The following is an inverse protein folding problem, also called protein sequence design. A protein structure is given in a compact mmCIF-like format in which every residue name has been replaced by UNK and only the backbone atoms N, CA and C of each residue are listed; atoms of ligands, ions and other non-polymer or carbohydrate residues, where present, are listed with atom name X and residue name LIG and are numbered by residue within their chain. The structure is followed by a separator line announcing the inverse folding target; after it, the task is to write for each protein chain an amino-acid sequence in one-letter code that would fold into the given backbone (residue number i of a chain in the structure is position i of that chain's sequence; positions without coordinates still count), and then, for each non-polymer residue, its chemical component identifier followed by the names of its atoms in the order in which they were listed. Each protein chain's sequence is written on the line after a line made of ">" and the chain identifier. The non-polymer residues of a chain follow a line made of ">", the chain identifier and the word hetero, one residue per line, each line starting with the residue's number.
data_IF_342104118058
#
_entry.id   IF_342104118058
#
_cell.length_a   1.000
_cell.length_b   1.000
_cell.length_c   1.000
_cell.angle_alpha   90.00
_cell.angle_beta   90.00
_cell.angle_gamma   90.00
#
_symmetry.space_group_name_H-M   'P 1'
#
loop_
_entity.id
_entity.type
_entity.pdbx_description
1 polymer ?
#
# COMPACT_ATOMS: atom_id res chain seq x y z
N UNK A 1 -3.74 4.50 -17.75
CA UNK A 1 -2.66 5.95 -17.94
C UNK A 1 -1.56 5.23 -17.87
N UNK A 2 -0.61 5.73 -19.73
CA UNK A 2 0.52 5.35 -19.85
C UNK A 2 1.55 6.24 -18.49
N UNK A 3 2.89 5.07 -18.41
CA UNK A 3 3.47 5.67 -17.00
C UNK A 3 4.46 6.53 -17.71
N UNK A 4 5.06 6.03 -19.43
CA UNK A 4 6.24 6.81 -19.86
C UNK A 4 6.09 8.58 -20.05
N UNK A 5 7.16 9.17 -19.57
CA UNK A 5 7.33 10.01 -19.70
C UNK A 5 6.82 10.93 -17.84
N UNK A 6 6.18 10.53 -17.39
CA UNK A 6 5.09 10.78 -16.15
C UNK A 6 5.75 10.47 -14.71
N UNK A 7 5.70 11.89 -13.94
CA UNK A 7 6.69 11.85 -12.74
C UNK A 7 5.51 10.81 -11.91
N UNK A 8 6.09 10.56 -11.10
CA UNK A 8 6.28 9.56 -9.66
C UNK A 8 6.21 9.78 -8.52
N UNK A 9 5.85 9.77 -7.28
CA UNK A 9 6.01 9.30 -6.34
C UNK A 9 5.82 7.96 -5.60
N UNK A 10 6.35 7.33 -4.82
CA UNK A 10 6.16 5.84 -4.36
C UNK A 10 6.74 6.42 -2.35
N UNK A 11 5.63 6.25 -2.00
CA UNK A 11 6.30 6.27 -0.59
C UNK A 11 5.97 4.82 0.27
N UNK A 12 7.30 4.58 1.45
CA UNK A 12 7.83 3.14 1.55
C UNK A 12 8.26 2.72 0.25
N UNK A 13 9.23 3.20 -0.75
CA UNK A 13 9.62 2.78 -1.76
C UNK A 13 11.41 1.85 -1.21
N UNK A 14 11.71 2.27 0.25
CA UNK A 14 12.97 1.66 0.27
C UNK A 14 13.18 0.06 -0.08
N UNK A 15 11.79 -0.54 -0.07
CA UNK A 15 11.97 -1.78 -0.38
C UNK A 15 10.60 -2.51 -0.59
N UNK A 16 10.25 -3.96 -0.67
CA UNK A 16 9.22 -4.49 -0.73
C UNK A 16 8.56 -4.29 -2.15
N UNK A 17 7.24 -4.18 -1.57
CA UNK A 17 6.33 -3.75 -2.70
C UNK A 17 6.71 -2.44 -3.42
N UNK A 18 6.87 -1.22 -2.84
CA UNK A 18 7.32 0.10 -2.75
C UNK A 18 8.64 0.22 -3.81
N UNK A 19 9.71 -0.39 -3.10
CA UNK A 19 11.08 -0.62 -4.06
C UNK A 19 10.56 -1.30 -5.86
N UNK A 20 9.88 -1.98 -5.32
CA UNK A 20 9.39 -3.27 -6.62
C UNK A 20 9.18 -2.17 -7.67
N UNK A 21 7.88 -1.47 -7.13
CA UNK A 21 7.30 -0.56 -7.90
C UNK A 21 7.62 1.20 -8.41
N UNK A 22 8.77 1.58 -7.70
CA UNK A 22 9.47 2.07 -8.49
C UNK A 22 10.19 1.36 -9.72
N UNK A 23 10.79 0.45 -9.45
CA UNK A 23 11.34 -0.15 -10.37
C UNK A 23 10.76 -0.09 -11.67
N UNK A 24 10.22 -1.21 -11.37
CA UNK A 24 8.96 -1.29 -12.57
C UNK A 24 8.50 -0.01 -13.20
N UNK A 25 8.22 1.05 -12.35
CA UNK A 25 7.61 2.57 -13.26
C UNK A 25 8.92 2.73 -13.80
N UNK A 26 10.05 3.27 -13.53
CA UNK A 26 11.32 3.93 -13.70
C UNK A 26 11.81 2.63 -14.98
N UNK A 27 11.15 1.56 -15.48
CA UNK A 27 11.77 0.27 -16.39
C UNK A 27 10.34 0.89 -17.66
N UNK A 28 9.29 1.24 -17.16
CA UNK A 28 8.42 1.93 -18.18
C UNK A 28 8.33 3.20 -18.48
N UNK A 29 9.33 3.97 -17.92
CA UNK A 29 9.93 4.81 -18.62
C UNK A 29 9.49 6.19 -17.75
N UNK A 30 8.85 6.14 -16.49
CA UNK A 30 8.14 6.92 -15.37
C UNK A 30 9.74 7.66 -14.61
N UNK A 31 9.48 8.81 -14.18
CA UNK A 31 10.60 9.42 -13.38
C UNK A 31 10.59 9.30 -11.75
N UNK A 32 11.02 8.74 -11.18
CA UNK A 32 10.16 8.32 -9.84
C UNK A 32 11.13 9.55 -8.40
N UNK A 33 10.43 9.43 -7.60
CA UNK A 33 10.91 10.15 -6.42
C UNK A 33 10.61 9.22 -5.42
N UNK A 34 11.65 7.78 -4.97
CA UNK A 34 11.44 6.56 -3.88
C UNK A 34 11.73 7.27 -3.02
N UNK A 35 10.60 7.13 -1.95
CA UNK A 35 10.29 7.98 -0.56
C UNK A 35 10.62 6.91 0.81
N UNK A 36 10.80 6.95 1.72
CA UNK A 36 10.85 5.69 2.69
C UNK A 36 11.87 6.46 4.00
N UNK A 37 10.97 6.10 5.08
CA UNK A 37 11.76 6.15 6.34
C UNK A 37 13.39 6.28 6.53
N UNK A 38 13.21 4.66 5.85
CA UNK A 38 14.68 4.66 5.35
C UNK A 38 15.46 4.76 4.23
N UNK A 39 16.32 6.08 4.75
CA UNK A 39 16.20 6.80 3.58
C UNK A 39 18.00 5.83 2.84
N UNK A 40 18.54 4.94 3.35
CA UNK A 40 19.61 4.01 2.93
C UNK A 40 19.01 2.83 2.64
N UNK A 41 17.89 2.93 2.58
CA UNK A 41 16.88 2.00 0.88
C UNK A 41 16.37 2.28 0.02
N UNK A 42 16.22 3.55 0.52
CA UNK A 42 15.18 4.55 -0.77
C UNK A 42 16.74 4.70 -1.29
N UNK A 43 17.72 5.27 -1.19
CA UNK A 43 18.72 5.24 -2.02
C UNK A 43 19.43 4.34 -2.61
N UNK A 44 19.33 3.31 -2.59
CA UNK A 44 20.24 1.95 -2.74
C UNK A 44 19.04 1.55 -4.11
N UNK A 45 17.52 1.93 -3.81
CA UNK A 45 16.57 1.61 -5.20
C UNK A 45 16.69 2.79 -5.89
N UNK A 46 16.91 4.07 -5.64
CA UNK A 46 16.92 4.78 -6.59
C UNK A 46 18.45 4.73 -7.96
N UNK A 47 19.70 4.40 -7.01
CA UNK A 47 21.19 4.09 -7.31
C UNK A 47 20.84 3.15 -8.28
N UNK A 48 19.71 1.60 -8.26
CA UNK A 48 19.63 0.62 -8.96
C UNK A 48 18.76 1.08 -10.24
N UNK A 49 18.23 1.82 -9.71
CA UNK A 49 17.08 2.63 -11.21
C UNK A 49 18.17 3.34 -12.23
N UNK A 50 19.10 4.00 -11.51
CA UNK A 50 19.80 5.16 -12.15
C UNK A 50 20.90 4.80 -12.98
N UNK A 51 21.37 2.92 -12.25
CA UNK A 51 22.72 2.44 -12.75
C UNK A 51 22.11 1.94 -14.39
N UNK A 52 20.75 1.84 -14.55
CA UNK A 52 19.60 1.50 -15.43
C UNK A 52 19.62 2.40 -16.19
N UNK A 53 18.82 3.75 -15.55
CA UNK A 53 18.35 4.76 -16.69
C UNK A 53 19.02 6.24 -16.13
N UNK A 54 20.07 6.61 -16.12
CA UNK A 54 20.56 7.96 -15.53
C UNK A 54 19.49 8.90 -15.40
N UNK A 55 18.99 9.12 -14.18
CA UNK A 55 18.32 10.74 -14.03
C UNK A 55 16.96 9.82 -13.57
N UNK A 56 16.30 9.37 -13.75
CA UNK A 56 14.90 8.61 -13.76
C UNK A 56 14.46 8.47 -12.36
N UNK A 57 15.70 8.28 -11.62
CA UNK A 57 15.11 8.03 -9.73
C UNK A 57 15.50 9.44 -8.98
N UNK A 58 15.48 9.88 -8.03
CA UNK A 58 15.70 10.50 -6.66
C UNK A 58 15.01 10.03 -5.33
N UNK A 59 16.13 9.23 -4.01
CA UNK A 59 15.56 9.05 -3.25
C UNK A 59 15.33 10.31 -2.01
N UNK A 60 14.94 10.17 -1.06
CA UNK A 60 13.98 11.05 -0.27
C UNK A 60 13.49 10.11 1.20
N UNK A 61 14.25 10.94 2.15
CA UNK A 61 14.01 10.58 3.92
C UNK A 61 12.22 11.05 3.82
N UNK A 62 11.63 10.14 4.34
CA UNK A 62 9.99 10.96 4.58
C UNK A 62 9.65 10.04 5.80
N UNK A 63 9.40 10.74 6.45
CA UNK A 63 7.75 10.19 7.40
C UNK A 63 6.84 10.98 6.89
N UNK A 64 6.08 10.31 6.07
CA UNK A 64 4.35 10.24 5.59
C UNK A 64 3.17 10.80 6.78
N UNK A 65 4.21 10.52 7.85
CA UNK A 65 2.43 10.43 8.80
C UNK A 65 2.68 12.24 8.83
N UNK A 66 3.57 13.06 8.58
CA UNK A 66 3.09 14.79 8.27
C UNK A 66 2.73 15.42 7.35
N UNK A 67 1.67 16.03 7.19
CA UNK A 67 1.51 16.92 5.99
C UNK A 67 3.07 17.53 5.28
N UNK A 68 3.84 18.29 6.27
CA UNK A 68 5.02 19.00 5.76
C UNK A 68 6.03 18.07 4.89
N UNK A 69 6.52 16.49 5.25
CA UNK A 69 6.60 15.77 4.58
C UNK A 69 6.43 15.50 3.40
N UNK A 70 4.84 15.02 3.09
CA UNK A 70 4.29 15.14 2.03
C UNK A 70 4.57 16.35 1.32
N UNK A 71 4.22 17.65 1.34
CA UNK A 71 4.66 18.31 0.17
C UNK A 71 5.85 18.66 0.01
N UNK A 72 6.79 18.27 1.15
CA UNK A 72 8.44 18.20 0.40
C UNK A 72 8.65 16.97 -0.60
N UNK A 73 8.26 16.30 -0.29
CA UNK A 73 8.36 15.50 -1.31
C UNK A 73 7.53 15.53 -3.02
N UNK A 74 6.46 16.79 -3.11
CA UNK A 74 5.66 17.20 -3.99
C UNK A 74 6.51 18.02 -4.81
N UNK A 75 7.15 19.06 -3.81
CA UNK A 75 8.00 19.72 -4.01
C UNK A 75 9.53 19.41 -4.71
N UNK A 76 10.12 18.44 -3.96
CA UNK A 76 10.95 17.78 -4.59
C UNK A 76 10.70 16.92 -6.42
N UNK A 77 9.81 16.37 -6.24
CA UNK A 77 9.45 15.70 -7.64
C UNK A 77 9.37 16.97 -8.58
N UNK A 78 8.41 18.17 -8.19
CA UNK A 78 8.64 19.55 -9.12
C UNK A 78 9.59 19.99 -9.52
N UNK A 79 10.41 20.39 -8.70
CA UNK A 79 11.70 20.43 -8.97
C UNK A 79 12.60 19.71 -10.13
N UNK A 80 12.44 18.97 -9.60
CA UNK A 80 13.24 17.70 -10.33
C UNK A 80 13.10 17.12 -11.97
N UNK A 81 11.80 17.03 -11.69
CA UNK A 81 11.03 16.11 -12.48
C UNK A 81 10.01 16.96 -13.43
N UNK A 82 8.95 17.98 -12.68
CA UNK A 82 7.81 18.41 -13.22
C UNK A 82 6.91 17.96 -12.50
N UNK A 83 5.59 18.96 -12.78
CA UNK A 83 4.09 18.13 -11.89
C UNK A 83 3.96 16.50 -11.56
N UNK A 84 3.37 16.24 -10.59
CA UNK A 84 3.56 15.21 -10.05
C UNK A 84 2.06 14.23 -10.94
N UNK A 85 2.46 13.39 -11.75
CA UNK A 85 0.78 12.73 -12.28
C UNK A 85 0.80 11.42 -11.64
N UNK A 86 1.40 10.60 -10.72
CA UNK A 86 1.42 9.78 -10.43
C UNK A 86 1.58 9.74 -8.58
N UNK A 87 0.61 9.28 -7.77
CA UNK A 87 1.55 9.24 -6.22
C UNK A 87 1.06 7.54 -5.69
N UNK A 88 1.77 6.83 -5.67
CA UNK A 88 1.73 5.83 -4.92
C UNK A 88 1.85 6.15 -3.26
N UNK A 89 0.46 5.98 -2.68
CA UNK A 89 0.59 5.71 -1.13
C UNK A 89 0.44 4.38 -0.46
N UNK A 90 2.06 4.13 -0.68
CA UNK A 90 2.65 2.40 -0.54
C UNK A 90 2.77 2.14 1.20
N UNK A 91 3.88 3.50 1.74
CA UNK A 91 4.21 3.18 2.79
C UNK A 91 3.13 2.76 4.19
N UNK A 92 3.54 1.48 4.98
CA UNK A 92 2.11 1.54 5.77
C UNK A 92 2.92 0.35 6.95
N UNK A 93 2.20 0.23 7.66
CA UNK A 93 2.57 -0.70 9.62
C UNK A 93 2.01 -1.45 9.42
N UNK A 94 1.96 -2.83 10.28
CA UNK A 94 1.57 -3.56 10.56
C UNK A 94 0.50 -3.50 11.66
N UNK A 95 1.07 -2.70 12.94
CA UNK A 95 0.69 -1.28 14.08
C UNK A 95 1.34 -3.06 15.20
N UNK A 96 0.47 -3.36 16.11
CA UNK A 96 0.75 -4.22 17.22
C UNK A 96 -0.57 -5.02 17.50
N UNK A 97 0.08 -6.34 18.08
CA UNK A 97 -0.72 -7.30 17.94
C UNK A 97 -1.93 -6.82 18.81
N UNK A 98 -2.84 -7.47 18.60
CA UNK A 98 -4.32 -7.82 19.50
C UNK A 98 -5.10 -6.09 19.88
N UNK A 99 -5.67 -6.48 20.88
CA UNK A 99 -6.76 -5.20 21.52
C UNK A 99 -5.56 -4.44 22.44
N UNK A 100 -4.63 -4.50 22.88
CA UNK A 100 -3.56 -3.68 23.95
C UNK A 100 -2.68 -2.70 23.54
N UNK A 101 -3.46 -2.73 22.17
CA UNK A 101 -2.27 -1.77 21.34
C UNK A 101 -2.80 -0.13 22.33
N UNK A 102 -1.68 0.48 22.52
CA UNK A 102 -1.84 1.86 23.24
C UNK A 102 -2.68 2.87 22.00
N UNK A 103 -3.28 4.26 22.78
CA UNK A 103 -3.72 5.18 21.84
C UNK A 103 -2.59 5.55 21.02
N UNK A 104 -0.94 5.55 21.31
CA UNK A 104 -0.68 6.28 20.49
C UNK A 104 -0.24 5.33 19.65
N UNK A 105 -0.21 4.15 19.53
CA UNK A 105 0.41 2.75 18.59
C UNK A 105 -0.94 2.77 17.59
N UNK A 106 -2.24 3.15 18.25
CA UNK A 106 -3.40 3.82 17.51
C UNK A 106 -3.46 4.42 16.13
N UNK A 107 -2.41 5.93 16.56
CA UNK A 107 -2.74 7.05 16.18
C UNK A 107 -1.60 6.47 15.16
N UNK A 108 -0.74 6.53 15.69
CA UNK A 108 0.91 5.85 14.55
C UNK A 108 0.23 5.20 13.30
N UNK A 109 -0.67 4.13 13.50
CA UNK A 109 -1.32 3.43 12.68
C UNK A 109 -2.31 3.81 11.25
N UNK A 110 -2.96 4.57 12.42
CA UNK A 110 -4.20 5.51 11.84
C UNK A 110 -3.61 6.60 10.82
N UNK A 111 -2.47 7.26 11.53
CA UNK A 111 -1.65 8.13 10.76
C UNK A 111 -0.84 7.80 9.19
N UNK A 112 -0.41 6.72 9.56
CA UNK A 112 0.91 5.83 8.59
C UNK A 112 -0.53 5.13 7.63
N UNK A 113 -1.46 4.55 7.50
CA UNK A 113 -1.98 3.60 6.69
C UNK A 113 -3.05 4.29 6.46
N UNK A 114 -3.54 5.54 7.20
CA UNK A 114 -4.88 6.32 6.44
C UNK A 114 -4.39 7.91 5.94
N UNK A 115 -3.75 8.43 7.21
CA UNK A 115 -3.94 9.42 7.01
C UNK A 115 -2.98 10.25 6.21
N UNK A 116 -1.82 9.59 5.74
CA UNK A 116 -0.56 9.74 4.85
C UNK A 116 -1.47 9.38 3.54
N UNK A 117 -2.38 8.67 3.05
CA UNK A 117 -3.19 8.71 1.96
C UNK A 117 -4.29 9.69 1.94
N UNK A 118 -5.27 10.05 2.96
CA UNK A 118 -5.69 11.64 2.46
C UNK A 118 -4.35 12.83 2.87
N UNK A 119 -3.98 13.00 3.28
CA UNK A 119 -2.95 14.62 3.19
C UNK A 119 -2.23 14.23 2.17
N UNK A 120 -2.12 13.18 1.13
CA UNK A 120 -1.71 13.41 0.10
C UNK A 120 -2.26 13.59 -1.22
N UNK A 121 -3.69 13.03 -1.06
CA UNK A 121 -4.66 13.39 -2.05
C UNK A 121 -5.19 15.02 -1.95
N UNK A 122 -5.25 15.50 -0.54
CA UNK A 122 -5.82 16.91 -0.12
C UNK A 122 -4.60 17.84 -1.08
N UNK A 123 -3.16 17.38 -0.91
CA UNK A 123 -2.23 18.23 -1.56
C UNK A 123 -1.98 18.26 -3.16
N UNK A 124 -2.82 17.06 -3.72
CA UNK A 124 -2.39 16.53 -5.11
C UNK A 124 -3.68 16.56 -6.14
N UNK A 125 -4.90 16.57 -5.47
CA UNK A 125 -6.19 16.25 -6.41
C UNK A 125 -6.59 17.47 -7.12
N UNK A 126 -6.50 18.91 -6.19
CA UNK A 126 -6.95 20.20 -6.48
C UNK A 126 -6.18 20.09 -7.68
N UNK A 127 -4.71 19.89 -8.28
CA UNK A 127 -4.07 20.54 -9.53
C UNK A 127 -4.25 19.77 -10.09
N UNK A 128 -4.83 18.42 -10.09
CA UNK A 128 -4.73 17.25 -11.13
C UNK A 128 -6.56 17.38 -11.72
N UNK A 129 -7.30 18.18 -11.14
CA UNK A 129 -8.65 18.48 -11.42
C UNK A 129 -8.68 19.44 -12.31
N UNK A 130 -7.80 20.39 -11.61
CA UNK A 130 -7.40 21.82 -12.82
C UNK A 130 -7.24 21.24 -14.18
N UNK A 131 -5.82 20.72 -14.25
CA UNK A 131 -5.21 19.72 -15.21
C UNK A 131 -6.17 18.76 -16.15
N UNK A 132 -7.42 18.03 -15.43
CA UNK A 132 -7.95 17.18 -15.82
C UNK A 132 -7.28 15.87 -15.56
N UNK A 133 -6.08 15.53 -15.61
CA UNK A 133 -5.23 14.19 -15.30
C UNK A 133 -4.17 14.22 -13.81
N UNK A 134 -4.38 13.14 -13.53
CA UNK A 134 -3.78 12.38 -12.25
C UNK A 134 -4.27 10.93 -12.11
N UNK A 135 -3.15 10.13 -10.96
CA UNK A 135 -3.58 8.80 -10.90
C UNK A 135 -3.42 8.92 -9.00
N UNK A 136 -3.94 7.94 -8.17
CA UNK A 136 -3.70 8.00 -7.32
C UNK A 136 -4.19 6.27 -6.94
N UNK A 137 -2.47 6.03 -6.76
CA UNK A 137 -2.80 4.51 -5.82
C UNK A 137 -2.45 4.32 -4.75
N UNK A 138 -3.57 3.77 -3.88
CA UNK A 138 -3.50 2.98 -2.46
C UNK A 138 -3.48 1.68 -2.33
N UNK A 139 -2.03 1.63 -1.83
CA UNK A 139 -2.14 0.04 -1.12
C UNK A 139 -2.51 0.05 -0.12
N UNK A 140 -3.71 -0.88 0.10
CA UNK A 140 -4.76 -1.26 0.98
C UNK A 140 -4.43 -2.46 1.38
N UNK A 141 -5.05 -3.34 2.06
CA UNK A 141 -4.46 -5.12 1.86
C UNK A 141 -5.92 -6.11 1.50
N UNK A 142 -5.68 -7.15 1.43
CA UNK A 142 -6.46 -7.93 1.73
C UNK A 142 -7.12 -8.12 3.18
N UNK A 143 -7.04 -7.51 4.30
CA UNK A 143 -7.24 -7.44 5.63
C UNK A 143 -8.12 -6.21 5.37
N UNK A 144 -8.11 -5.21 4.13
CA UNK A 144 -9.20 -4.03 4.21
C UNK A 144 -10.45 -4.88 3.62
N UNK A 145 -10.60 -6.10 3.29
CA UNK A 145 -11.81 -6.47 2.25
C UNK A 145 -11.91 -7.79 3.71
N UNK A 146 -11.16 -8.50 3.83
CA UNK A 146 -11.60 -9.83 4.74
C UNK A 146 -11.54 -9.89 6.65
N UNK A 147 -10.83 -8.57 6.78
CA UNK A 147 -9.51 -8.26 8.16
C UNK A 147 -8.85 -9.33 8.27
N UNK A 148 -7.90 -8.92 9.16
CA UNK A 148 -6.52 -9.52 9.59
C UNK A 148 -6.80 -10.46 11.32
N UNK A 149 -6.53 -11.57 11.08
CA UNK A 149 -6.33 -12.43 12.38
C UNK A 149 -5.38 -11.67 13.12
N UNK A 150 -5.25 -11.49 14.51
CA UNK A 150 -4.28 -11.01 15.02
C UNK A 150 -3.78 -9.37 15.05
N UNK A 151 -4.53 -8.66 14.33
CA UNK A 151 -4.33 -7.00 14.25
C UNK A 151 -5.41 -6.50 14.32
N UNK A 152 -6.05 -5.32 15.52
CA UNK A 152 -6.91 -4.47 15.33
C UNK A 152 -6.83 -3.65 14.36
N UNK A 153 -5.78 -2.77 14.66
CA UNK A 153 -4.97 -1.55 14.35
C UNK A 153 -5.15 -1.65 12.62
N UNK A 154 -4.27 -2.62 12.43
CA UNK A 154 -4.00 -3.40 11.22
C UNK A 154 -5.37 -3.22 10.07
N UNK A 155 -6.19 -4.21 10.62
CA UNK A 155 -7.57 -4.70 10.23
C UNK A 155 -8.42 -3.45 9.60
N UNK A 156 -8.73 -2.36 11.09
CA UNK A 156 -9.41 -1.23 10.98
C UNK A 156 -8.75 -0.25 9.98
N UNK A 157 -7.40 -0.09 10.05
CA UNK A 157 -6.68 1.41 9.35
C UNK A 157 -6.61 0.87 7.39
N UNK A 158 -6.58 -0.89 7.23
CA UNK A 158 -6.53 -1.47 5.99
C UNK A 158 -7.94 -1.51 5.45
N UNK A 159 -9.13 -1.66 6.29
CA UNK A 159 -10.69 -1.06 5.69
C UNK A 159 -11.15 0.79 5.81
N UNK A 160 -10.70 1.15 6.51
CA UNK A 160 -10.47 2.83 5.99
C UNK A 160 -9.94 3.31 4.63
N UNK A 161 -8.49 2.98 4.29
CA UNK A 161 -7.81 3.05 3.33
C UNK A 161 -8.39 2.58 2.02
N UNK A 162 -9.29 1.72 2.26
CA UNK A 162 -10.12 0.91 0.87
C UNK A 162 -11.19 1.75 1.04
N UNK A 163 -12.21 2.03 1.75
CA UNK A 163 -13.44 3.24 1.70
C UNK A 163 -12.86 4.41 1.49
N UNK A 164 -11.89 5.07 1.88
CA UNK A 164 -11.32 6.13 1.26
C UNK A 164 -10.76 6.11 -0.43
N UNK A 165 -10.15 5.30 -0.60
CA UNK A 165 -9.77 5.00 -1.99
C UNK A 165 -11.34 4.89 -2.73
N UNK A 166 -12.16 4.00 -2.32
CA UNK A 166 -13.38 3.85 -3.26
C UNK A 166 -14.15 5.23 -3.06
N UNK A 167 -14.18 6.42 -2.24
CA UNK A 167 -14.61 7.84 -2.16
C UNK A 167 -13.96 8.36 -3.08
N UNK A 168 -12.46 7.88 -2.94
CA UNK A 168 -11.77 9.35 -3.92
C UNK A 168 -12.10 9.06 -5.59
N UNK A 169 -12.27 8.09 -5.81
CA UNK A 169 -12.71 6.90 -7.41
C UNK A 169 -14.19 7.74 -7.48
N UNK A 170 -14.92 7.92 -6.53
CA UNK A 170 -16.34 7.96 -6.83
C UNK A 170 -16.46 9.23 -7.41
N UNK A 171 -15.72 10.11 -6.20
CA UNK A 171 -16.10 11.77 -5.94
C UNK A 171 -15.06 12.10 -7.42
N UNK A 172 -14.15 11.99 -7.65
CA UNK A 172 -13.22 12.81 -8.53
C UNK A 172 -13.06 12.07 -10.03
N UNK A 173 -14.04 11.04 -10.03
CA UNK A 173 -13.31 9.81 -11.53
C UNK A 173 -13.86 10.55 -12.16
N UNK A 174 -14.95 11.63 -12.66
CA UNK A 174 -15.18 12.47 -14.11
C UNK A 174 -14.56 13.83 -13.80
N UNK A 175 -13.25 14.01 -12.94
CA UNK A 175 -12.96 15.24 -13.37
C UNK A 175 -11.69 14.69 -13.04
N UNK A 176 -10.91 13.41 -13.93
CA UNK A 176 -9.46 13.17 -14.57
C UNK A 176 -8.80 12.28 -13.50
N UNK A 177 -9.56 12.51 -12.12
CA UNK A 177 -8.66 11.48 -11.54
C UNK A 177 -9.07 9.73 -11.62
N UNK A 178 -8.18 9.30 -11.72
CA UNK A 178 -7.98 8.15 -11.46
C UNK A 178 -7.37 7.36 -10.29
N UNK A 179 -7.97 6.38 -9.93
CA UNK A 179 -7.73 5.79 -8.46
C UNK A 179 -7.66 4.07 -8.29
N UNK A 180 -6.26 3.75 -7.75
CA UNK A 180 -6.24 1.74 -8.16
C UNK A 180 -6.18 1.76 -6.46
N UNK A 181 -6.65 0.72 -5.79
CA UNK A 181 -6.98 0.42 -5.21
C UNK A 181 -6.23 -1.13 -4.79
N UNK A 182 -4.91 -1.31 -4.54
CA UNK A 182 -4.22 -2.41 -4.16
C UNK A 182 -4.58 -3.35 -3.24
N UNK A 183 -4.90 -4.45 -3.14
CA UNK A 183 -5.49 -4.85 -1.78
C UNK A 183 -4.61 -6.57 -2.10
N UNK A 184 -3.23 -6.93 -1.66
CA UNK A 184 -2.60 -8.08 -1.95
C UNK A 184 -3.03 -8.57 -0.67
N UNK A 185 -2.87 -10.19 -0.05
CA UNK A 185 -2.34 -11.08 0.64
C UNK A 185 -0.87 -11.48 1.28
N UNK A 186 -0.68 -12.54 0.91
CA UNK A 186 0.75 -12.84 1.41
C UNK A 186 1.74 -12.31 0.51
N UNK A 187 2.80 -11.32 1.25
CA UNK A 187 3.41 -10.96 -0.19
C UNK A 187 5.19 -11.13 0.61
N UNK A 188 6.13 -11.18 0.13
CA UNK A 188 7.66 -11.93 0.12
C UNK A 188 8.08 -10.09 0.68
N UNK A 189 7.90 -9.98 2.25
CA UNK A 189 8.41 -8.62 2.27
C UNK A 189 8.70 -8.69 4.17
N UNK A 190 9.70 -7.55 4.25
CA UNK A 190 9.40 -7.89 5.84
C UNK A 190 8.04 -7.38 6.42
N UNK A 191 7.55 -6.54 5.84
CA UNK A 191 6.05 -6.35 6.82
C UNK A 191 5.42 -7.95 6.82
N UNK A 192 5.38 -8.63 5.92
CA UNK A 192 4.77 -10.16 6.45
C UNK A 192 5.65 -10.62 7.26
N UNK A 193 6.69 -10.68 7.79
CA UNK A 193 7.43 -11.29 8.50
C UNK A 193 7.16 -11.20 9.79
N UNK A 194 6.71 -9.70 10.09
CA UNK A 194 6.73 -8.32 11.11
C UNK A 194 6.19 -9.34 12.50
N UNK A 195 4.91 -9.71 12.34
CA UNK A 195 4.34 -10.68 13.20
C UNK A 195 5.09 -11.96 13.75
N UNK A 196 5.83 -12.59 12.93
CA UNK A 196 7.05 -13.67 13.94
C UNK A 196 8.14 -12.89 14.91
N UNK A 197 8.22 -11.66 14.03
CA UNK A 197 9.42 -11.15 14.94
C UNK A 197 9.02 -10.65 16.41
N UNK A 198 8.13 -10.44 15.78
CA UNK A 198 7.40 -9.78 17.68
C UNK A 198 7.43 -10.69 18.92
N UNK A 199 7.54 -11.96 18.74
CA UNK A 199 7.34 -12.82 19.75
C UNK A 199 6.18 -12.85 20.35
N UNK A 200 4.96 -11.86 20.27
CA UNK A 200 3.60 -12.55 21.09
C UNK A 200 3.20 -13.45 19.49
N UNK A 201 2.43 -14.60 20.85
CA UNK A 201 1.57 -15.31 19.77
C UNK A 201 0.41 -15.00 18.85
N UNK A 202 0.23 -13.79 19.21
CA UNK A 202 -1.14 -13.41 18.07
C UNK A 202 -0.48 -12.81 16.61
N UNK A 203 0.59 -11.85 16.78
CA UNK A 203 1.69 -11.67 16.14
C UNK A 203 2.24 -12.79 14.93
N UNK A 204 2.49 -14.39 15.32
CA UNK A 204 2.66 -15.05 14.77
C UNK A 204 1.57 -15.76 14.33
N UNK A 205 0.79 -16.08 14.87
CA UNK A 205 -0.80 -16.26 14.17
C UNK A 205 -1.52 -14.99 12.96
N UNK A 206 -1.49 -14.00 13.06
CA UNK A 206 -1.28 -12.99 11.87
C UNK A 206 -0.50 -12.95 10.86
N UNK A 207 1.03 -13.72 10.86
CA UNK A 207 1.29 -14.03 9.70
C UNK A 207 1.48 -15.50 9.07
N UNK A 208 0.51 -16.42 10.18
CA UNK A 208 0.70 -17.53 9.67
C UNK A 208 -0.49 -18.10 9.09
N UNK A 209 -1.78 -16.74 9.60
CA UNK A 209 -3.16 -16.76 8.88
C UNK A 209 -3.07 -16.04 7.48
N UNK A 210 -1.64 -15.46 7.02
CA UNK A 210 -1.69 -14.95 5.76
C UNK A 210 -1.00 -16.16 5.11
N UNK A 211 0.54 -16.50 5.40
CA UNK A 211 0.95 -17.32 4.54
C UNK A 211 0.64 -18.88 4.42
N UNK A 212 -0.19 -19.52 5.08
CA UNK A 212 -1.32 -20.63 4.89
C UNK A 212 -1.88 -20.87 4.56
N UNK A 213 -3.24 -19.18 3.81
CA UNK A 213 -3.99 -18.62 3.12
C UNK A 213 -4.58 -18.72 1.87
N UNK A 214 -2.89 -19.13 1.32
CA UNK A 214 -2.78 -19.14 -0.10
C UNK A 214 -1.06 -18.44 -0.95
N UNK A 215 -0.81 -18.53 -1.55
CA UNK A 215 0.34 -18.48 -2.35
C UNK A 215 1.32 -17.19 -1.46
N UNK A 216 2.49 -17.09 -1.25
CA UNK A 216 3.14 -15.86 -0.94
C UNK A 216 3.88 -15.17 -2.01
N UNK A 217 3.16 -13.85 -2.75
CA UNK A 217 4.02 -13.08 -3.94
C UNK A 217 5.13 -13.01 -3.87
N UNK A 218 6.25 -12.41 -4.95
CA UNK A 218 6.74 -11.79 -4.77
C UNK A 218 6.40 -10.24 -4.76
N UNK A 219 7.25 -8.76 -4.47
CA UNK A 219 6.90 -7.65 -4.79
C UNK A 219 7.33 -7.58 -6.36
N UNK A 220 7.92 -8.31 -7.10
CA UNK A 220 8.29 -8.06 -8.39
C UNK A 220 6.86 -8.01 -9.36
N UNK A 221 6.44 -9.34 -8.98
CA UNK A 221 4.65 -9.59 -9.67
C UNK A 221 3.50 -8.48 -8.87
N UNK A 222 3.46 -8.20 -7.88
CA UNK A 222 2.83 -7.10 -7.57
C UNK A 222 3.10 -5.78 -8.40
N UNK A 223 4.04 -5.25 -8.16
CA UNK A 223 4.35 -3.82 -9.42
C UNK A 223 4.01 -3.91 -10.56
N UNK A 224 4.09 -5.74 -11.24
CA UNK A 224 3.46 -5.42 -12.96
C UNK A 224 1.96 -5.58 -13.02
N UNK A 225 1.60 -6.21 -11.87
CA UNK A 225 -0.17 -6.23 -11.79
C UNK A 225 -0.63 -5.39 -11.21
N UNK A 226 0.07 -4.20 -10.51
CA UNK A 226 -0.20 -2.92 -10.54
C UNK A 226 -0.44 -1.88 -11.78
N UNK A 227 1.18 -2.24 -12.63
CA UNK A 227 1.65 -1.08 -13.22
C UNK A 227 0.27 -2.06 -14.79
N UNK A 228 -0.21 -2.82 -14.69
CA UNK A 228 -1.36 -3.93 -15.44
C UNK A 228 -2.53 -2.60 -15.37
N UNK A 229 -3.07 -2.31 -13.91
CA UNK A 229 -4.15 -2.16 -13.72
C UNK A 229 -4.27 -0.25 -13.99
N UNK A 230 -2.97 0.32 -13.72
CA UNK A 230 -2.55 1.31 -13.87
C UNK A 230 -3.20 1.85 -15.28
N UNK A 231 -2.64 0.85 -16.21
CA UNK A 231 -2.67 1.00 -17.88
C UNK A 231 -4.62 1.07 -18.11
N UNK A 232 -4.92 -0.04 -17.87
CA UNK A 232 -6.15 -0.28 -17.67
C UNK A 232 -7.36 0.88 -16.90
N UNK A 233 -6.88 1.57 -16.24
CA UNK A 233 -7.18 2.61 -15.15
C UNK A 233 -8.58 1.28 -14.09
N UNK A 234 -8.39 0.32 -13.87
CA UNK A 234 -8.58 -0.42 -12.72
C UNK A 234 -8.57 -0.45 -11.84
N UNK A 235 -10.37 -0.30 -10.98
CA UNK A 235 -9.82 0.41 -9.56
C UNK A 235 -9.13 -0.99 -8.53
N UNK A 236 -9.90 -2.13 -8.18
CA UNK A 236 -9.42 -3.39 -7.43
C UNK A 236 -8.81 -4.25 -7.68
N UNK A 237 -7.15 -4.12 -7.28
CA UNK A 237 -6.08 -4.73 -7.59
C UNK A 237 -5.92 -5.62 -6.78
N UNK A 238 -6.43 -6.94 -7.03
CA UNK A 238 -6.26 -8.40 -6.68
C UNK A 238 -5.38 -9.17 -6.88
N UNK A 239 -4.48 -9.08 -6.81
CA UNK A 239 -3.09 -9.94 -7.02
C UNK A 239 -3.28 -11.22 -6.81
N UNK A 240 -3.86 -11.41 -5.66
CA UNK A 240 -4.19 -12.75 -5.21
C UNK A 240 -5.85 -13.22 -5.57
N UNK A 241 -6.19 -13.60 -6.66
CA UNK A 241 -7.37 -14.55 -7.48
C UNK A 241 -8.07 -14.69 -6.12
N UNK A 242 -7.56 -15.46 -5.15
CA UNK A 242 -8.81 -15.73 -4.20
C UNK A 242 -9.02 -14.96 -3.16
N UNK A 243 -8.85 -13.90 -3.01
CA UNK A 243 -8.85 -12.71 -2.57
C UNK A 243 -10.56 -12.47 -2.76
N UNK A 244 -10.92 -12.56 -3.98
CA UNK A 244 -12.27 -11.83 -4.49
C UNK A 244 -12.72 -12.75 -3.87
N UNK A 245 -13.22 -14.51 -4.47
CA UNK A 245 -13.51 -15.42 -3.81
C UNK A 245 -14.32 -15.53 -2.45
N UNK A 246 -13.04 -15.24 -1.72
CA UNK A 246 -13.52 -15.12 -0.22
C UNK A 246 -13.97 -13.93 0.49
N UNK A 247 -14.04 -12.53 -0.75
CA UNK A 247 -14.58 -11.44 -0.32
C UNK A 247 -16.60 -11.74 -0.86
N UNK A 248 -16.78 -12.65 -1.58
CA UNK A 248 -17.74 -12.72 -2.11
C UNK A 248 -18.36 -13.32 -0.57
N UNK A 249 -18.00 -14.14 -0.39
CA UNK A 249 -18.42 -15.55 0.45
C UNK A 249 -18.41 -14.46 1.62
N UNK A 250 -18.01 -13.80 1.97
CA UNK A 250 -17.90 -12.83 3.68
C UNK A 250 -18.66 -12.26 3.19
N UNK A 251 -18.75 -11.26 2.24
CA UNK A 251 -20.92 -10.76 1.68
C UNK A 251 -22.20 -11.73 1.69
N UNK A 252 -21.85 -13.26 1.25
CA UNK A 252 -23.20 -13.25 0.98
C UNK A 252 -23.41 -14.30 2.45
N UNK A 253 -22.95 -14.08 3.42
CA UNK A 253 -23.73 -14.89 4.78
C UNK A 253 -22.13 -14.32 5.75
N UNK A 254 -22.43 -13.30 6.38
CA UNK A 254 -21.49 -12.41 7.30
C UNK A 254 -21.24 -13.59 8.56
N UNK A 255 -22.10 -13.96 9.11
CA UNK A 255 -22.10 -14.28 10.50
C UNK A 255 -21.07 -15.83 10.03
N UNK A 256 -22.03 -16.44 9.05
CA UNK A 256 -21.17 -18.01 8.70
C UNK A 256 -19.96 -17.65 8.66
N UNK A 257 -19.29 -16.77 7.72
CA UNK A 257 -17.55 -16.15 7.82
C UNK A 257 -17.30 -15.83 9.51
N UNK A 258 -17.72 -14.98 10.11
CA UNK A 258 -17.03 -14.70 11.25
C UNK A 258 -17.09 -16.10 12.25
N UNK A 259 -18.06 -16.84 11.63
CA UNK A 259 -18.06 -18.56 12.39
C UNK A 259 -16.80 -19.09 12.26
N UNK A 260 -16.57 -19.18 10.85
CA UNK A 260 -15.25 -19.48 10.12
C UNK A 260 -14.01 -18.74 10.62
N UNK A 261 -13.90 -17.79 10.49
CA UNK A 261 -12.59 -16.98 10.88
C UNK A 261 -12.53 -17.59 11.91
N UNK A 262 -13.67 -16.90 13.47
CA UNK A 262 -13.00 -17.83 14.65
C UNK A 262 -12.25 -18.98 15.16
N UNK A 263 -13.07 -20.27 14.13
CA UNK A 263 -12.33 -21.41 13.86
C UNK A 263 -11.03 -21.56 13.63
N UNK A 264 -10.63 -20.86 12.53
CA UNK A 264 -9.14 -20.82 11.99
C UNK A 264 -8.59 -20.01 12.72
N UNK A 265 -8.53 -18.70 13.88
CA UNK A 265 -7.84 -18.05 14.75
C UNK A 265 -7.49 -19.23 15.39
N UNK A 266 -8.79 -19.83 16.45
CA UNK A 266 -8.52 -20.83 17.17
C UNK A 266 -7.38 -21.93 16.72
N UNK A 267 -7.54 -22.70 15.65
CA UNK A 267 -6.19 -23.85 15.19
C UNK A 267 -4.97 -22.95 14.94
N UNK A 268 -4.79 -22.11 14.33
CA UNK A 268 -3.81 -21.12 14.41
C UNK A 268 -2.85 -21.35 15.65
N UNK A 269 -3.51 -20.85 17.08
CA UNK A 269 -3.31 -20.50 18.18
C UNK A 269 -3.02 -21.88 18.81
N UNK A 270 -3.62 -22.24 18.64
CA UNK A 270 -3.31 -24.17 19.49
C UNK A 270 -2.09 -24.68 18.60
N UNK A 271 -1.84 -24.32 16.93
CA UNK A 271 -0.61 -24.79 17.17
C UNK A 271 0.90 -24.12 17.18
N UNK A 272 0.32 -23.02 18.40
CA UNK A 272 1.75 -22.00 18.73
C UNK A 272 1.77 -22.39 20.27
N UNK A 273 1.18 -22.89 21.23
CA UNK A 273 1.01 -23.61 22.21
C UNK A 273 2.12 -24.28 22.06
#
# INVERSE_FOLDING_TARGET
>A
MKVAGRVAIVTGGGGGIGGALAEELAAHGARVVVADLDVAGAQTVADKINAAAAGFAVAAGADVSGTACIRGLIALAEQRFGPVDLYFANAGTVGVPGLEASEADWDRSIDVNLRAHIRAAQLLIPGWVERGEGYFVSTASAAGLLTQIGSATYSVTKHAAVGFAEWLAISYGDHGVRVSCLCPMGVNTELLYAGEKSGDPRGVAATRAVTSAGEVLEPAQIARDVLAAVDEERFLVLPHATVLDMFRQKATDYDRWLRGMRRYQASLLDNIR
#
